data_IF_114058622706
#
_entry.id   IF_114058622706
#
_cell.length_a   1.000
_cell.length_b   1.000
_cell.length_c   1.000
_cell.angle_alpha   90.00
_cell.angle_beta   90.00
_cell.angle_gamma   90.00
#
_symmetry.space_group_name_H-M   'P 1'
#
loop_
_entity.id
_entity.type
_entity.pdbx_description
1 polymer ?
#
# COMPACT_ATOMS: atom_id res chain seq x y z
N UNK A 1 -47.71 45.71 -1.39
CA UNK A 1 -47.99 45.43 0.22
C UNK A 1 -47.41 44.27 0.30
N UNK A 2 -46.36 43.98 0.97
CA UNK A 2 -45.06 44.06 1.96
C UNK A 2 -44.33 43.43 1.70
N UNK A 3 -43.21 43.59 0.91
CA UNK A 3 -41.53 43.37 1.46
C UNK A 3 -41.04 43.41 3.02
N UNK A 4 -40.83 42.02 3.25
CA UNK A 4 -39.80 42.12 4.77
C UNK A 4 -38.78 40.79 4.45
N UNK A 5 -37.45 40.77 3.69
CA UNK A 5 -36.54 41.60 4.98
C UNK A 5 -35.71 39.99 5.83
N UNK A 6 -34.88 39.86 5.74
CA UNK A 6 -34.11 38.62 6.40
C UNK A 6 -33.82 39.62 7.84
N UNK A 7 -33.81 38.80 9.11
CA UNK A 7 -32.77 38.81 9.99
C UNK A 7 -31.77 37.66 9.92
N UNK A 8 -30.91 38.45 10.03
CA UNK A 8 -29.11 37.60 10.73
C UNK A 8 -29.41 37.20 11.97
N UNK A 9 -29.01 36.11 12.71
CA UNK A 9 -28.64 35.79 14.27
C UNK A 9 -28.09 34.31 14.66
N UNK A 10 -26.67 34.89 14.58
CA UNK A 10 -26.21 34.59 16.28
C UNK A 10 -26.60 33.60 16.85
N UNK A 11 -26.00 32.15 16.76
CA UNK A 11 -25.83 31.66 18.51
C UNK A 11 -24.57 30.65 17.85
N UNK A 12 -23.11 31.13 18.14
CA UNK A 12 -22.72 30.69 19.71
C UNK A 12 -21.76 29.58 19.83
N UNK A 13 -20.72 29.64 19.89
CA UNK A 13 -19.56 28.70 20.48
C UNK A 13 -19.54 28.37 21.70
N UNK A 14 -20.33 27.63 22.57
CA UNK A 14 -20.35 27.03 23.94
C UNK A 14 -18.38 27.53 24.12
N UNK A 15 -17.93 28.22 24.70
CA UNK A 15 -16.47 28.17 25.60
C UNK A 15 -16.93 27.31 26.67
N UNK A 16 -16.00 26.23 26.76
CA UNK A 16 -16.11 25.76 28.16
C UNK A 16 -15.29 25.21 28.70
N UNK A 17 -15.16 26.30 30.03
CA UNK A 17 -13.92 26.72 30.88
C UNK A 17 -13.03 25.81 31.30
N UNK A 18 -11.73 25.93 31.46
CA UNK A 18 -11.07 25.01 32.01
C UNK A 18 -11.02 25.20 33.36
N UNK A 19 -11.21 24.04 34.37
CA UNK A 19 -10.81 23.97 35.46
C UNK A 19 -9.56 22.95 35.86
N UNK A 20 -8.37 23.26 35.91
CA UNK A 20 -7.32 22.55 36.16
C UNK A 20 -7.43 21.56 37.36
N UNK A 21 -6.92 20.31 37.52
CA UNK A 21 -7.06 19.84 39.03
C UNK A 21 -5.87 19.11 38.92
N UNK A 22 -4.75 19.28 39.22
CA UNK A 22 -2.98 18.44 38.89
C UNK A 22 -3.42 17.01 39.97
N UNK A 23 -3.31 15.98 39.40
CA UNK A 23 -2.28 14.86 39.45
C UNK A 23 -2.54 13.71 38.80
N UNK A 24 -0.90 13.11 38.96
CA UNK A 24 -0.51 11.74 38.36
C UNK A 24 -0.67 11.22 36.67
N UNK A 25 0.53 11.01 36.41
CA UNK A 25 0.69 10.24 35.05
C UNK A 25 0.58 9.21 34.24
N UNK A 26 0.09 8.90 33.66
CA UNK A 26 0.38 7.36 32.86
C UNK A 26 -0.49 7.09 31.66
N UNK A 27 -0.20 7.09 31.00
CA UNK A 27 -0.83 6.09 29.28
C UNK A 27 -1.85 6.80 28.41
N UNK A 28 -0.58 6.74 27.07
CA UNK A 28 -1.16 6.20 25.71
C UNK A 28 -2.23 7.40 25.61
N UNK A 29 -2.02 8.13 24.36
CA UNK A 29 -2.01 9.20 23.43
C UNK A 29 -2.91 7.89 22.42
N UNK A 30 -4.07 7.93 22.25
CA UNK A 30 -4.88 7.79 21.29
C UNK A 30 -5.38 8.90 20.23
N UNK A 31 -5.58 8.74 19.28
CA UNK A 31 -5.61 9.54 18.34
C UNK A 31 -4.99 10.72 17.34
N UNK A 32 -4.20 10.36 16.13
CA UNK A 32 -3.67 11.47 15.46
C UNK A 32 -4.73 11.14 14.24
N UNK A 33 -5.93 12.03 14.54
CA UNK A 33 -6.57 12.48 12.97
C UNK A 33 -6.51 12.33 11.99
N UNK A 34 -7.88 11.67 11.23
CA UNK A 34 -8.53 12.41 10.68
C UNK A 34 -8.10 13.29 9.63
N UNK A 35 -7.12 13.58 8.50
CA UNK A 35 -7.14 14.29 7.51
C UNK A 35 -8.17 14.86 6.78
N UNK A 36 -9.69 14.99 7.54
CA UNK A 36 -10.31 15.95 6.80
C UNK A 36 -10.40 16.95 6.25
N UNK A 37 -9.95 17.30 4.88
CA UNK A 37 -9.60 18.32 4.28
C UNK A 37 -11.00 18.95 3.87
N UNK A 38 -11.39 19.70 5.01
CA UNK A 38 -12.64 20.42 4.45
C UNK A 38 -11.73 22.14 3.03
N UNK A 39 -12.35 21.61 2.02
CA UNK A 39 -11.91 22.45 0.95
C UNK A 39 -13.44 23.41 0.91
N UNK A 40 -12.98 25.09 1.11
CA UNK A 40 -14.22 25.96 0.82
C UNK A 40 -14.81 25.51 -0.72
N UNK A 41 -16.27 25.52 -0.57
CA UNK A 41 -17.06 25.39 -1.42
C UNK A 41 -16.87 26.70 -2.45
N UNK A 42 -16.46 26.59 -3.60
CA UNK A 42 -16.61 27.84 -4.73
C UNK A 42 -15.13 28.08 -5.65
N UNK A 43 -15.38 27.22 -6.73
CA UNK A 43 -14.78 27.60 -7.79
C UNK A 43 -14.78 26.29 -8.84
N UNK A 44 -16.21 26.54 -9.33
CA UNK A 44 -16.09 25.46 -10.98
C UNK A 44 -15.18 25.95 -11.61
N UNK A 45 -14.11 26.41 -12.00
CA UNK A 45 -13.78 26.44 -13.20
C UNK A 45 -13.34 25.14 -14.15
N UNK A 46 -14.20 25.39 -15.30
CA UNK A 46 -14.57 24.53 -16.16
C UNK A 46 -13.18 24.01 -16.42
N UNK A 47 -12.35 22.78 -16.06
CA UNK A 47 -11.51 21.88 -17.03
C UNK A 47 -12.01 20.70 -17.54
N UNK A 48 -12.58 20.79 -18.48
CA UNK A 48 -11.75 20.20 -19.90
C UNK A 48 -11.28 19.47 -19.79
N UNK A 49 -11.65 17.95 -20.20
CA UNK A 49 -10.79 16.69 -20.29
C UNK A 49 -9.94 16.00 -19.42
N UNK A 50 -10.33 15.14 -18.68
CA UNK A 50 -10.02 14.52 -17.62
C UNK A 50 -9.98 13.16 -18.86
N UNK A 51 -9.26 12.55 -19.93
CA UNK A 51 -8.89 11.75 -20.20
C UNK A 51 -8.22 11.80 -21.13
N UNK A 52 -6.91 10.79 -20.80
CA UNK A 52 -5.91 10.48 -21.00
C UNK A 52 -4.25 10.86 -19.99
N UNK A 53 -4.83 9.90 -19.15
CA UNK A 53 -3.78 10.30 -17.90
C UNK A 53 -3.51 9.18 -17.21
N UNK A 54 -4.41 7.89 -17.10
CA UNK A 54 -4.54 6.80 -16.08
C UNK A 54 -3.91 5.79 -16.87
N UNK A 55 -3.07 5.23 -17.97
CA UNK A 55 -2.43 4.33 -18.29
C UNK A 55 -1.30 4.54 -18.54
N UNK A 56 -0.08 5.66 -18.61
CA UNK A 56 1.01 5.82 -19.04
C UNK A 56 1.95 6.53 -17.89
N UNK A 57 1.98 6.07 -16.43
CA UNK A 57 2.84 6.71 -15.70
C UNK A 57 3.94 5.62 -15.75
N UNK A 58 5.39 5.42 -15.92
CA UNK A 58 6.67 4.82 -16.06
C UNK A 58 6.22 4.46 -13.87
N UNK A 59 6.66 3.38 -13.55
CA UNK A 59 6.73 2.65 -12.39
C UNK A 59 8.67 3.76 -12.08
N UNK A 60 8.64 4.40 -10.69
CA UNK A 60 9.27 5.10 -10.71
C UNK A 60 10.90 4.29 -10.57
N UNK A 61 11.90 4.70 -10.69
CA UNK A 61 12.63 4.44 -11.04
C UNK A 61 13.67 4.45 -9.39
N UNK A 62 14.24 3.54 -9.32
CA UNK A 62 14.68 2.95 -7.54
C UNK A 62 15.36 4.48 -7.59
N UNK A 63 15.42 5.22 -6.27
CA UNK A 63 17.04 5.76 -6.04
C UNK A 63 18.49 4.94 -5.88
N UNK A 64 19.60 6.15 -6.53
CA UNK A 64 20.33 5.57 -6.73
C UNK A 64 21.20 4.90 -5.14
N UNK A 65 21.68 3.85 -5.02
CA UNK A 65 22.18 3.32 -3.75
C UNK A 65 20.77 2.97 -2.77
N UNK A 66 19.81 2.46 -3.26
CA UNK A 66 18.43 2.23 -2.31
C UNK A 66 18.93 0.36 -2.52
N UNK A 67 19.88 0.27 -3.25
CA UNK A 67 19.69 -1.37 -3.07
C UNK A 67 21.30 -1.38 -3.33
N UNK A 68 22.07 -2.80 -3.23
CA UNK A 68 22.37 -3.34 -3.15
C UNK A 68 22.48 -4.15 -4.88
N UNK A 69 23.42 -3.66 -5.75
CA UNK A 69 23.29 -4.02 -7.77
C UNK A 69 23.97 -5.34 -7.81
N UNK A 70 24.89 -5.65 -6.76
CA UNK A 70 25.76 -7.08 -6.86
C UNK A 70 24.59 -7.91 -5.99
N UNK A 71 24.16 -7.92 -5.10
CA UNK A 71 22.93 -8.65 -4.75
C UNK A 71 21.43 -9.02 -5.30
N UNK A 72 20.96 -7.58 -6.26
CA UNK A 72 19.98 -7.74 -6.70
C UNK A 72 20.27 -8.34 -8.07
N UNK A 73 20.79 -8.66 -8.78
CA UNK A 73 21.65 -9.28 -10.07
C UNK A 73 21.80 -10.84 -9.38
N UNK A 74 22.17 -11.36 -8.35
CA UNK A 74 21.70 -12.39 -8.26
C UNK A 74 20.49 -13.09 -7.32
N UNK A 75 19.96 -12.10 -6.93
CA UNK A 75 18.71 -12.17 -6.62
C UNK A 75 17.19 -12.26 -7.37
N UNK A 76 17.39 -11.61 -8.94
CA UNK A 76 17.11 -12.24 -9.88
C UNK A 76 17.16 -13.65 -10.62
N UNK A 77 18.18 -14.18 -10.56
CA UNK A 77 18.97 -15.63 -10.39
C UNK A 77 17.60 -16.01 -9.56
N UNK A 78 17.69 -15.87 -8.47
CA UNK A 78 17.06 -16.84 -7.24
C UNK A 78 15.51 -16.49 -8.00
N UNK A 79 15.13 -15.40 -7.99
CA UNK A 79 13.55 -14.96 -8.62
C UNK A 79 13.09 -15.86 -9.66
N UNK A 80 14.07 -15.83 -10.87
CA UNK A 80 13.17 -16.93 -11.85
C UNK A 80 13.87 -18.32 -11.63
N UNK A 81 14.44 -19.11 -10.96
CA UNK A 81 14.91 -20.09 -10.64
C UNK A 81 14.20 -20.74 -9.31
N UNK A 82 14.92 -21.03 -8.57
CA UNK A 82 14.59 -21.54 -6.87
C UNK A 82 13.76 -21.17 -6.40
N UNK A 83 13.33 -19.61 -6.39
CA UNK A 83 12.30 -19.02 -5.53
C UNK A 83 11.13 -19.01 -6.64
N UNK A 84 11.26 -19.81 -7.60
CA UNK A 84 9.87 -19.28 -8.30
C UNK A 84 9.13 -18.47 -8.73
N UNK A 85 9.42 -17.43 -8.40
CA UNK A 85 8.48 -16.02 -7.74
C UNK A 85 7.74 -15.76 -9.74
N UNK A 86 8.47 -15.95 -10.54
CA UNK A 86 8.78 -15.91 -11.77
C UNK A 86 7.05 -16.76 -12.57
N UNK A 87 6.82 -17.52 -11.70
CA UNK A 87 5.62 -18.13 -11.56
C UNK A 87 4.32 -17.19 -12.39
N UNK A 88 4.53 -16.23 -10.88
CA UNK A 88 3.41 -15.75 -11.40
C UNK A 88 3.33 -13.95 -11.25
N UNK A 89 4.80 -13.89 -11.19
CA UNK A 89 5.67 -12.46 -11.49
C UNK A 89 6.24 -12.31 -13.15
N UNK A 90 5.77 -12.90 -14.22
CA UNK A 90 6.24 -12.74 -15.61
C UNK A 90 7.41 -11.53 -15.97
N UNK A 91 8.31 -12.05 -16.04
CA UNK A 91 9.45 -10.90 -16.41
C UNK A 91 8.61 -10.05 -17.69
N UNK A 92 8.73 -9.08 -18.04
CA UNK A 92 7.58 -8.08 -18.51
C UNK A 92 7.05 -7.02 -17.82
N UNK A 93 6.16 -7.96 -17.13
CA UNK A 93 4.65 -7.30 -16.40
C UNK A 93 4.68 -7.59 -14.91
N UNK A 94 5.73 -8.17 -14.33
CA UNK A 94 6.33 -8.57 -12.87
C UNK A 94 4.76 -8.44 -12.54
N UNK A 95 3.90 -8.79 -13.54
CA UNK A 95 2.62 -9.59 -12.50
C UNK A 95 1.99 -11.17 -13.80
N UNK A 96 0.99 -11.30 -13.43
CA UNK A 96 0.53 -12.57 -14.30
C UNK A 96 -0.25 -12.08 -15.24
N UNK A 97 -0.19 -12.69 -16.35
CA UNK A 97 -1.28 -12.33 -17.57
C UNK A 97 -2.46 -13.12 -17.76
N UNK A 98 -3.74 -12.47 -18.07
CA UNK A 98 -4.63 -13.06 -18.31
C UNK A 98 -5.54 -13.02 -17.26
N UNK A 99 -5.69 -14.09 -16.33
CA UNK A 99 -6.76 -14.46 -15.08
C UNK A 99 -5.51 -14.33 -14.06
N UNK A 100 -5.19 -13.23 -13.40
CA UNK A 100 -4.45 -13.54 -12.59
C UNK A 100 -4.70 -13.33 -10.92
N UNK A 101 -5.53 -14.05 -10.60
CA UNK A 101 -6.26 -14.32 -9.34
C UNK A 101 -5.75 -15.44 -8.90
N UNK A 102 -5.98 -16.03 -7.75
CA UNK A 102 -5.22 -16.71 -6.37
C UNK A 102 -6.15 -16.85 -5.58
N UNK A 103 -6.33 -18.36 -5.23
CA UNK A 103 -7.59 -18.48 -3.87
C UNK A 103 -6.04 -17.96 -2.58
N UNK A 104 -6.51 -18.13 -1.38
CA UNK A 104 -6.05 -17.73 -0.19
C UNK A 104 -5.38 -18.87 0.15
N UNK A 105 -5.65 -20.18 -0.08
CA UNK A 105 -4.89 -21.20 -0.05
C UNK A 105 -3.66 -21.42 -0.89
N UNK A 106 -3.99 -20.82 -2.14
CA UNK A 106 -2.68 -20.83 -3.13
C UNK A 106 -2.06 -20.08 -2.69
N UNK A 107 -1.67 -18.62 -1.98
CA UNK A 107 -0.88 -18.12 -1.85
C UNK A 107 -0.48 -17.75 0.07
N UNK A 108 -1.37 -19.15 0.52
CA UNK A 108 -1.01 -19.38 1.65
C UNK A 108 -1.72 -18.23 2.47
N UNK A 109 -2.33 -17.65 2.51
CA UNK A 109 -2.94 -16.48 3.59
C UNK A 109 -4.55 -16.46 3.69
N UNK A 110 -5.03 -15.78 4.77
CA UNK A 110 -6.44 -16.43 5.05
C UNK A 110 -7.28 -15.43 3.89
N UNK A 111 -8.45 -15.51 3.97
CA UNK A 111 -9.75 -15.71 2.72
C UNK A 111 -10.15 -13.96 3.46
N UNK A 112 -9.68 -13.25 4.49
CA UNK A 112 -10.84 -12.05 4.86
C UNK A 112 -11.19 -11.58 3.64
N UNK A 113 -10.14 -10.72 3.38
CA UNK A 113 -10.00 -9.90 2.10
C UNK A 113 -10.66 -10.21 0.89
N UNK A 114 -10.26 -11.79 0.69
CA UNK A 114 -10.82 -12.21 -0.68
C UNK A 114 -12.10 -12.06 -0.70
N UNK A 115 -12.79 -13.14 0.38
CA UNK A 115 -14.39 -12.72 0.58
C UNK A 115 -15.28 -11.42 0.36
N UNK A 116 -14.59 -10.58 0.16
CA UNK A 116 -15.04 -9.12 -0.53
C UNK A 116 -14.77 -8.76 -1.85
N UNK A 117 -14.03 -9.41 -2.23
CA UNK A 117 -14.18 -9.64 -3.70
C UNK A 117 -15.27 -10.04 -4.38
N UNK A 118 -15.58 -9.51 -5.35
CA UNK A 118 -16.93 -10.77 -6.05
C UNK A 118 -15.94 -12.34 -6.94
N UNK A 119 -14.92 -12.25 -6.82
CA UNK A 119 -14.41 -13.82 -7.11
C UNK A 119 -13.79 -14.58 -6.12
N UNK A 120 -14.02 -13.32 -4.86
CA UNK A 120 -13.54 -14.39 -3.99
C UNK A 120 -12.23 -14.93 -3.66
N UNK A 121 -10.63 -14.38 -4.09
CA UNK A 121 -9.47 -13.97 -4.71
C UNK A 121 -8.73 -12.89 -4.77
N UNK A 122 -7.27 -13.21 -4.35
CA UNK A 122 -6.69 -11.79 -4.50
C UNK A 122 -5.93 -11.87 -5.86
N UNK A 123 -5.92 -10.34 -6.17
CA UNK A 123 -5.04 -10.40 -7.74
C UNK A 123 -3.35 -10.06 -7.33
N UNK A 124 -2.97 -11.60 -7.89
CA UNK A 124 -1.21 -10.63 -8.60
C UNK A 124 -0.78 -9.26 -8.44
N UNK A 125 -0.20 -8.50 -7.42
CA UNK A 125 0.04 -7.21 -7.54
C UNK A 125 0.98 -6.91 -8.71
N UNK A 126 1.67 -5.92 -8.98
CA UNK A 126 2.73 -5.40 -9.92
C UNK A 126 3.60 -5.46 -9.01
N UNK A 127 5.16 -5.60 -9.34
CA UNK A 127 6.39 -5.36 -8.41
C UNK A 127 6.74 -4.03 -8.97
N UNK A 128 6.83 -3.74 -10.16
CA UNK A 128 7.17 -2.48 -10.66
C UNK A 128 6.99 -1.51 -9.80
N UNK A 129 8.61 -0.30 -9.12
CA UNK A 129 8.12 0.62 -8.13
C UNK A 129 7.99 0.27 -7.11
N UNK A 130 7.59 -1.21 -6.48
CA UNK A 130 7.52 -1.59 -5.13
C UNK A 130 7.96 -1.17 -3.90
N UNK A 131 9.21 -0.40 -4.15
CA UNK A 131 9.97 0.46 -3.37
C UNK A 131 9.62 1.41 -2.69
N UNK A 132 8.50 2.27 -3.83
CA UNK A 132 7.51 3.50 -3.32
C UNK A 132 6.49 2.96 -2.45
N UNK A 133 5.93 1.72 -2.36
CA UNK A 133 4.69 1.11 -1.66
C UNK A 133 4.78 0.65 -0.77
N UNK A 134 6.21 0.86 0.23
CA UNK A 134 6.24 0.07 1.50
C UNK A 134 5.46 0.70 2.76
N UNK A 135 4.77 2.02 2.69
CA UNK A 135 4.29 2.36 3.96
C UNK A 135 3.19 1.90 4.38
N UNK A 136 2.61 1.23 5.53
CA UNK A 136 1.83 0.27 6.18
C UNK A 136 1.72 -0.75 5.69
N UNK A 137 3.36 -1.29 5.40
CA UNK A 137 3.07 -2.82 4.97
C UNK A 137 3.00 -3.43 3.59
N UNK A 138 2.79 -4.51 3.19
CA UNK A 138 3.15 -5.45 2.29
C UNK A 138 1.55 -5.92 1.99
N UNK A 139 0.87 -6.65 1.62
CA UNK A 139 -0.59 -7.09 1.75
C UNK A 139 -1.65 -6.32 1.46
N UNK A 140 -2.99 -6.55 1.25
CA UNK A 140 -4.22 -5.28 1.75
C UNK A 140 -4.46 -4.80 2.70
N UNK A 141 -3.95 -6.04 3.89
CA UNK A 141 -3.88 -5.44 5.41
C UNK A 141 -3.01 -5.15 6.08
N UNK A 142 -1.81 -5.31 5.26
CA UNK A 142 -0.41 -4.77 5.91
C UNK A 142 0.18 -5.72 6.69
N UNK A 143 0.23 -6.64 6.64
CA UNK A 143 0.41 -7.79 7.55
C UNK A 143 1.25 -8.37 7.85
N UNK A 144 2.59 -8.07 6.74
CA UNK A 144 3.69 -8.16 6.44
C UNK A 144 4.40 -6.78 6.51
N UNK A 145 5.36 -6.23 7.56
CA UNK A 145 5.61 -5.44 7.69
C UNK A 145 7.18 -4.94 6.92
N UNK A 146 7.70 -5.76 6.55
CA UNK A 146 8.78 -5.64 5.56
C UNK A 146 9.05 -6.92 4.56
N UNK A 147 9.44 -6.42 2.92
CA UNK A 147 9.72 -7.00 2.06
C UNK A 147 10.57 -8.67 2.37
N UNK A 148 11.04 -8.83 3.39
CA UNK A 148 11.57 -9.52 4.08
C UNK A 148 10.60 -10.50 4.38
N UNK A 149 9.56 -9.93 5.19
CA UNK A 149 8.91 -11.11 5.33
C UNK A 149 7.66 -11.62 4.55
N UNK A 150 7.42 -11.47 4.14
CA UNK A 150 6.93 -11.79 2.57
C UNK A 150 7.66 -12.79 1.88
N UNK A 151 9.17 -12.68 1.33
CA UNK A 151 9.83 -13.42 1.21
C UNK A 151 9.90 -14.61 1.97
N UNK A 152 10.13 -14.37 2.95
CA UNK A 152 10.17 -15.77 4.28
C UNK A 152 8.55 -15.99 4.43
N UNK A 153 7.97 -15.64 4.21
CA UNK A 153 6.35 -15.79 4.07
C UNK A 153 6.43 -17.12 2.89
N UNK A 154 6.89 -16.84 1.84
CA UNK A 154 6.67 -17.55 0.67
C UNK A 154 7.41 -18.95 1.08
N UNK A 155 9.59 -18.27 1.11
CA UNK A 155 10.22 -19.64 1.61
C UNK A 155 9.41 -20.54 2.26
N UNK A 156 8.62 -20.23 3.73
CA UNK A 156 8.23 -21.30 4.23
C UNK A 156 6.93 -22.00 3.66
N UNK A 157 6.50 -20.99 3.41
CA UNK A 157 4.66 -21.53 2.13
C UNK A 157 4.83 -22.78 1.53
N UNK A 158 6.10 -22.17 0.54
CA UNK A 158 6.27 -23.38 -0.76
C UNK A 158 7.69 -24.31 -0.35
N UNK A 159 7.77 -24.15 0.81
CA UNK A 159 8.92 -24.98 0.86
C UNK A 159 10.18 -24.61 0.69
N UNK A 160 11.05 -23.44 -0.15
CA UNK A 160 11.70 -23.35 -1.47
C UNK A 160 13.14 -23.58 -0.70
N UNK A 161 13.51 -23.26 0.40
CA UNK A 161 14.53 -24.16 0.91
C UNK A 161 15.76 -22.68 1.06
N UNK A 162 15.28 -21.52 0.82
CA UNK A 162 16.17 -20.13 0.64
C UNK A 162 16.95 -19.96 2.27
N UNK A 163 18.13 -20.03 1.86
CA UNK A 163 18.81 -19.31 3.56
C UNK A 163 18.28 -18.10 3.51
N UNK A 164 18.66 -17.39 4.58
CA UNK A 164 18.48 -15.66 4.68
C UNK A 164 19.86 -15.15 3.47
N UNK A 165 20.94 -15.27 3.55
CA UNK A 165 21.49 -14.69 1.90
C UNK A 165 20.66 -14.56 0.84
N UNK A 166 19.91 -15.69 0.58
CA UNK A 166 19.00 -15.91 -0.79
C UNK A 166 18.03 -15.28 -0.48
N UNK A 167 17.35 -15.11 0.70
CA UNK A 167 16.61 -14.10 0.73
C UNK A 167 16.91 -12.75 0.82
N UNK A 168 17.73 -12.44 1.52
CA UNK A 168 18.36 -10.91 1.37
C UNK A 168 18.64 -10.58 -0.36
N UNK A 169 19.40 -11.33 -1.31
CA UNK A 169 19.54 -10.79 -2.41
C UNK A 169 17.73 -10.93 -3.28
N UNK A 170 17.43 -11.50 -3.17
CA UNK A 170 15.70 -11.71 -3.35
C UNK A 170 15.68 -10.00 -3.03
N UNK A 171 15.13 -9.68 -1.77
CA UNK A 171 14.41 -8.59 -1.23
C UNK A 171 15.86 -6.93 -2.02
N UNK A 172 16.62 -7.68 -2.53
CA UNK A 172 17.25 -6.13 -2.73
C UNK A 172 16.85 -6.22 -4.47
N UNK A 173 16.77 -7.50 -4.92
CA UNK A 173 16.22 -7.59 -6.43
C UNK A 173 14.74 -6.80 -6.87
N UNK A 174 13.45 -7.22 -5.31
CA UNK A 174 12.59 -6.87 -5.68
C UNK A 174 12.56 -5.15 -5.28
N UNK A 175 13.77 -4.54 -4.42
CA UNK A 175 13.72 -3.32 -4.57
C UNK A 175 14.46 -2.68 -5.66
N UNK A 176 15.04 -3.04 -6.61
CA UNK A 176 15.56 -2.79 -8.06
C UNK A 176 14.18 -2.38 -8.76
N UNK A 177 13.02 -3.20 -8.89
CA UNK A 177 12.21 -3.14 -9.93
C UNK A 177 11.05 -2.17 -9.68
#
# INVERSE_FOLDING_TARGET
MTEDAIPRGTYGCPHRQLIATRSAPRRILAVVRDLGVCHPRDQLGSRGGASLNQLGIPAPKPPKGSFDEDAAARGKELFEGQAKCATCHVSLLFSEPGWNMHTPEEIGIDDFQANRAPDKRYRTAPLKGLWAHTKGGFFHDGRFATLNDVVQHYNGFFGLGLNDKQAHDLVEYLKSL
#
